data_IF_626209629401
#
_entry.id   IF_626209629401
#
_cell.length_a   1.000
_cell.length_b   1.000
_cell.length_c   1.000
_cell.angle_alpha   90.00
_cell.angle_beta   90.00
_cell.angle_gamma   90.00
#
_symmetry.space_group_name_H-M   'P 1'
#
loop_
_entity.id
_entity.type
_entity.pdbx_description
1 polymer ?
#
# COMPACT_ATOMS: atom_id res chain seq x y z
N UNK A 1 3.98 28.39 18.55
CA UNK A 1 4.41 26.96 18.17
C UNK A 1 3.71 26.31 17.10
N UNK A 2 3.64 26.43 15.79
CA UNK A 2 2.99 25.76 14.74
C UNK A 2 3.67 24.36 15.42
N UNK A 3 2.20 23.65 15.69
CA UNK A 3 2.68 22.11 15.44
C UNK A 3 2.24 21.61 14.24
N UNK A 4 3.16 21.15 13.64
CA UNK A 4 3.14 20.88 12.30
C UNK A 4 2.45 20.13 11.60
N UNK A 5 1.33 20.10 10.27
CA UNK A 5 0.50 18.71 10.44
C UNK A 5 1.01 17.31 10.34
N UNK A 6 2.29 16.87 10.63
CA UNK A 6 2.98 15.79 10.18
C UNK A 6 2.89 14.62 11.65
N UNK A 7 2.09 15.33 12.55
CA UNK A 7 1.92 14.71 13.45
C UNK A 7 0.39 13.81 14.39
N UNK A 8 -0.16 14.09 12.54
CA UNK A 8 -1.96 13.75 13.17
C UNK A 8 -2.28 12.54 12.93
N UNK A 9 -1.59 11.45 11.50
CA UNK A 9 -2.13 10.28 11.34
C UNK A 9 -0.93 9.36 11.40
N UNK A 10 -1.13 8.55 12.93
CA UNK A 10 -0.57 7.86 12.85
C UNK A 10 -1.55 6.32 12.90
N UNK A 11 -1.92 5.70 11.65
CA UNK A 11 -2.38 4.63 11.32
C UNK A 11 -1.82 3.41 11.95
N UNK A 12 -2.96 3.20 13.34
CA UNK A 12 -2.78 1.91 13.60
C UNK A 12 -3.46 1.09 13.03
N UNK A 13 -2.68 -0.10 12.21
CA UNK A 13 -3.52 -1.07 11.72
C UNK A 13 -2.86 -2.48 12.06
N UNK A 14 -3.32 -3.40 12.06
CA UNK A 14 -2.94 -4.95 13.08
C UNK A 14 -3.20 -5.76 11.76
N UNK A 15 -2.04 -6.57 11.69
CA UNK A 15 -2.50 -7.99 10.65
C UNK A 15 -3.38 -9.42 11.43
N UNK A 16 -4.12 -9.56 11.09
CA UNK A 16 -4.93 -10.56 11.39
C UNK A 16 -5.26 -12.18 10.75
N UNK A 17 -4.97 -12.93 11.21
CA UNK A 17 -4.70 -14.37 10.40
C UNK A 17 -6.85 -14.41 10.02
N UNK A 18 -7.51 -13.87 10.73
CA UNK A 18 -9.06 -14.35 10.43
C UNK A 18 -9.64 -12.72 9.86
N UNK A 19 -8.99 -12.01 8.81
CA UNK A 19 -9.99 -11.50 8.50
C UNK A 19 -8.86 -11.52 7.05
N UNK A 20 -9.64 -11.02 6.06
CA UNK A 20 -8.84 -11.08 4.61
C UNK A 20 -9.01 -9.26 4.43
N UNK A 21 -7.60 -8.70 4.46
CA UNK A 21 -7.22 -7.21 4.26
C UNK A 21 -5.98 -7.88 3.62
N UNK A 22 -5.58 -5.99 2.89
CA UNK A 22 -4.24 -6.44 1.61
C UNK A 22 -3.56 -6.94 2.84
N UNK A 23 -2.57 -6.29 4.26
CA UNK A 23 -1.78 -6.64 4.56
C UNK A 23 -1.48 -8.19 5.03
N UNK A 24 -3.02 -9.16 5.50
CA UNK A 24 -3.00 -10.44 5.67
C UNK A 24 -2.53 -10.76 4.49
N UNK A 25 -3.19 -10.73 3.43
CA UNK A 25 -3.10 -11.41 1.88
C UNK A 25 -1.36 -11.36 1.19
N UNK A 26 -1.00 -10.00 1.39
CA UNK A 26 0.46 -9.47 1.49
C UNK A 26 1.37 -11.15 2.02
N UNK A 27 0.97 -10.78 3.39
CA UNK A 27 1.90 -11.33 4.74
C UNK A 27 1.34 -12.45 4.60
N UNK A 28 0.20 -13.38 4.09
CA UNK A 28 0.41 -14.83 3.08
C UNK A 28 0.89 -15.30 1.94
N UNK A 29 1.79 -14.08 1.27
CA UNK A 29 2.20 -14.71 0.15
C UNK A 29 3.79 -14.50 0.30
N UNK A 30 4.06 -14.15 1.44
CA UNK A 30 5.78 -14.21 1.71
C UNK A 30 6.28 -15.73 2.22
N UNK A 31 7.14 -16.64 2.36
CA UNK A 31 7.26 -17.34 2.77
C UNK A 31 8.03 -17.36 4.07
N UNK A 32 7.93 -18.22 5.14
CA UNK A 32 8.64 -17.54 6.35
C UNK A 32 9.88 -17.68 6.42
N UNK A 33 10.51 -17.17 7.29
CA UNK A 33 11.99 -16.85 7.63
C UNK A 33 12.20 -15.69 6.58
N UNK A 34 11.50 -14.92 5.42
CA UNK A 34 12.23 -14.37 4.42
C UNK A 34 12.50 -13.01 4.72
N UNK A 35 12.82 -12.55 4.56
CA UNK A 35 13.36 -10.58 4.72
C UNK A 35 12.90 -9.92 3.52
N UNK A 36 12.43 -9.26 4.13
CA UNK A 36 11.55 -8.23 3.36
C UNK A 36 11.81 -6.66 3.68
N UNK A 37 11.75 -5.75 2.74
CA UNK A 37 11.96 -4.34 2.96
C UNK A 37 10.43 -3.57 3.06
N UNK A 38 9.50 -2.93 3.83
CA UNK A 38 8.58 -2.40 3.38
C UNK A 38 8.49 -0.90 3.53
N UNK A 39 8.29 -0.64 2.39
CA UNK A 39 8.20 0.78 1.89
C UNK A 39 6.80 1.51 2.38
N UNK A 40 6.87 2.51 3.03
CA UNK A 40 5.68 2.76 3.61
C UNK A 40 4.72 2.37 5.20
N UNK A 41 6.18 1.72 5.69
CA UNK A 41 5.79 0.97 6.71
C UNK A 41 4.83 1.01 8.05
N UNK A 42 4.88 2.18 7.87
CA UNK A 42 3.73 2.65 9.06
C UNK A 42 4.13 2.93 10.23
N UNK A 43 2.99 2.51 11.25
CA UNK A 43 3.18 2.39 12.63
C UNK A 43 4.05 0.84 12.53
N UNK A 44 3.96 -0.07 11.48
CA UNK A 44 5.22 -1.49 11.36
C UNK A 44 4.16 -2.41 11.92
N UNK A 45 2.51 -2.69 11.30
CA UNK A 45 1.93 -3.79 11.52
C UNK A 45 2.45 -4.84 10.50
N UNK A 46 2.75 -4.95 9.15
CA UNK A 46 3.03 -6.22 9.06
C UNK A 46 4.38 -6.39 9.34
N UNK A 47 5.72 -5.57 9.41
CA UNK A 47 6.90 -6.03 9.93
C UNK A 47 6.68 -6.83 11.09
N UNK A 48 5.51 -6.39 12.12
CA UNK A 48 5.54 -7.30 13.82
C UNK A 48 4.78 -8.61 13.00
N UNK A 49 3.75 -8.48 12.06
CA UNK A 49 3.67 -10.09 11.68
C UNK A 49 4.49 -10.99 11.18
N UNK A 50 5.35 -10.65 10.47
CA UNK A 50 6.56 -11.21 9.95
C UNK A 50 7.41 -11.54 10.95
N UNK A 51 7.98 -10.55 11.62
CA UNK A 51 8.67 -11.38 12.74
C UNK A 51 8.21 -12.42 14.13
N UNK A 52 6.89 -12.11 14.55
CA UNK A 52 6.44 -12.93 15.56
C UNK A 52 5.51 -14.02 14.94
N UNK A 53 5.21 -14.33 13.81
CA UNK A 53 4.38 -14.89 13.27
C UNK A 53 5.20 -16.14 11.82
N UNK A 54 5.43 -15.22 11.21
CA UNK A 54 6.87 -16.19 10.08
C UNK A 54 7.86 -16.48 10.33
N UNK A 55 8.54 -15.48 11.12
CA UNK A 55 10.39 -15.78 11.60
C UNK A 55 11.46 -15.43 11.29
N UNK A 56 10.29 -14.37 9.96
CA UNK A 56 11.06 -13.30 9.02
C UNK A 56 12.24 -12.14 9.41
N UNK A 57 12.67 -11.11 8.84
CA UNK A 57 13.09 -9.50 9.13
C UNK A 57 12.65 -9.25 8.10
N UNK A 58 12.63 -8.15 8.95
CA UNK A 58 11.89 -7.04 8.04
C UNK A 58 12.36 -5.64 8.63
N UNK A 59 12.91 -4.93 7.28
CA UNK A 59 12.98 -3.47 7.16
C UNK A 59 12.60 -2.53 6.88
N UNK A 60 12.49 -1.29 7.34
CA UNK A 60 11.19 -0.52 6.99
C UNK A 60 11.47 1.04 6.42
N UNK A 61 10.87 1.34 5.45
CA UNK A 61 10.48 2.54 5.84
C UNK A 61 9.38 3.85 5.73
N UNK A 62 9.26 4.72 6.59
CA UNK A 62 8.33 5.98 6.84
C UNK A 62 8.76 7.31 7.32
N UNK A 63 7.71 8.06 6.59
CA UNK A 63 8.04 9.43 6.69
C UNK A 63 7.71 10.18 7.66
N UNK A 64 6.81 9.52 9.26
CA UNK A 64 7.15 9.89 10.35
C UNK A 64 7.69 9.33 10.97
N UNK A 65 8.36 10.00 12.25
CA UNK A 65 8.77 9.76 13.46
C UNK A 65 8.05 8.97 13.84
N UNK A 66 7.08 9.57 14.46
CA UNK A 66 5.70 9.04 15.70
C UNK A 66 5.63 7.79 14.69
N UNK A 67 5.39 6.97 13.55
CA UNK A 67 5.48 5.99 13.32
C UNK A 67 6.66 4.78 13.11
N UNK A 68 7.79 5.67 13.08
CA UNK A 68 8.65 4.59 13.27
C UNK A 68 9.35 4.38 14.21
N UNK A 69 8.82 5.05 15.82
CA UNK A 69 8.93 4.80 17.50
C UNK A 69 8.04 3.91 17.34
N UNK A 70 6.83 3.53 17.06
CA UNK A 70 6.18 2.26 16.80
C UNK A 70 6.43 1.11 16.27
N UNK A 71 6.96 1.18 14.76
CA UNK A 71 7.93 0.01 14.15
C UNK A 71 9.36 -0.37 14.34
N UNK A 72 9.84 0.26 15.04
CA UNK A 72 11.00 0.21 15.59
C UNK A 72 11.51 -1.42 16.15
N UNK A 73 10.65 -1.49 17.63
CA UNK A 73 10.56 -3.09 18.24
C UNK A 73 10.21 -4.38 17.27
N UNK A 74 10.27 -3.70 16.16
CA UNK A 74 9.16 -5.21 15.22
C UNK A 74 10.18 -4.93 13.96
N UNK A 75 11.21 -4.18 14.07
CA UNK A 75 12.17 -4.27 12.38
C UNK A 75 13.51 -4.10 13.02
N UNK A 76 14.43 -4.61 11.91
CA UNK A 76 16.02 -4.51 12.58
C UNK A 76 16.44 -3.10 11.96
N UNK A 77 15.70 -2.75 11.21
CA UNK A 77 16.39 -1.06 11.07
C UNK A 77 14.86 -0.44 10.48
N UNK A 78 14.56 0.97 11.15
CA UNK A 78 13.54 1.44 10.15
C UNK A 78 14.49 3.26 9.79
N UNK A 79 14.03 3.67 8.61
CA UNK A 79 14.14 5.21 7.98
C UNK A 79 13.22 5.78 7.93
N UNK A 80 13.73 6.99 8.35
CA UNK A 80 12.75 8.10 8.51
C UNK A 80 13.07 9.33 6.98
N UNK A 81 12.23 8.76 6.14
CA UNK A 81 12.64 9.66 5.08
C UNK A 81 11.56 9.61 3.76
N UNK A 82 11.27 10.61 3.06
CA UNK A 82 10.40 10.48 1.70
C UNK A 82 10.70 9.83 0.74
N UNK A 83 10.00 8.89 0.40
CA UNK A 83 9.90 7.83 -0.81
C UNK A 83 10.22 8.68 -2.43
N UNK A 84 9.81 9.98 -2.34
CA UNK A 84 10.00 10.63 -4.04
C UNK A 84 11.43 10.95 -3.49
N UNK A 85 11.86 11.42 -2.74
CA UNK A 85 13.72 12.00 -2.86
C UNK A 85 14.52 10.68 -1.98
N UNK A 86 14.26 9.88 -1.54
CA UNK A 86 15.15 9.22 -0.90
C UNK A 86 16.13 7.93 -1.85
N UNK A 87 17.43 7.44 -1.64
CA UNK A 87 18.31 6.69 -2.24
C UNK A 87 18.36 5.40 -1.11
N UNK A 88 16.90 4.43 -1.70
CA UNK A 88 17.21 2.99 -1.16
C UNK A 88 18.35 2.54 -1.01
N UNK A 89 19.53 2.84 -1.85
CA UNK A 89 20.65 2.33 -2.09
C UNK A 89 21.74 2.13 -0.86
N UNK A 90 21.53 3.59 -1.04
CA UNK A 90 22.09 4.25 0.59
C UNK A 90 21.60 4.00 1.79
N UNK A 91 20.55 3.89 2.33
CA UNK A 91 19.58 3.58 3.13
C UNK A 91 19.82 2.19 3.42
N UNK A 92 19.67 1.21 2.69
CA UNK A 92 20.33 -0.20 2.96
C UNK A 92 20.91 -0.68 2.26
N UNK A 93 22.02 0.07 2.63
CA UNK A 93 23.26 -0.35 1.91
C UNK A 93 24.05 -1.53 2.05
N UNK A 94 24.56 -2.54 0.94
CA UNK A 94 24.53 -3.98 1.61
C UNK A 94 23.92 -4.88 1.83
N UNK A 95 22.42 -4.64 1.54
CA UNK A 95 21.32 -5.29 1.66
C UNK A 95 20.64 -5.86 0.50
N UNK A 96 19.86 -7.28 0.66
CA UNK A 96 19.09 -7.83 -0.75
C UNK A 96 17.69 -8.10 0.27
N UNK A 97 16.43 -8.11 -0.51
CA UNK A 97 15.69 -8.92 0.22
C UNK A 97 15.02 -9.90 -0.66
N UNK A 98 14.08 -10.55 -0.31
CA UNK A 98 13.48 -11.63 -0.56
C UNK A 98 11.85 -11.40 -1.48
N UNK A 99 11.32 -10.11 -0.63
CA UNK A 99 10.54 -9.46 -0.89
C UNK A 99 10.55 -7.61 -0.45
N UNK A 100 9.74 -7.03 -1.62
CA UNK A 100 9.96 -5.35 -1.06
C UNK A 100 8.12 -5.35 -0.91
N UNK A 101 7.59 -4.54 -0.44
CA UNK A 101 6.34 -4.55 -0.44
C UNK A 101 6.02 -2.89 -0.59
N UNK A 102 4.76 -2.61 -0.73
CA UNK A 102 4.38 -1.40 -0.93
C UNK A 102 2.21 -1.70 -0.87
N UNK A 103 2.50 -1.44 0.41
CA UNK A 103 1.18 -1.67 1.00
C UNK A 103 0.08 -0.13 1.08
N UNK A 104 -0.30 -0.06 -0.21
CA UNK A 104 -1.16 1.34 0.12
C UNK A 104 -0.18 2.12 -0.35
N UNK A 105 1.10 2.56 -0.71
CA UNK A 105 2.03 3.33 -1.13
C UNK A 105 1.92 3.76 -2.44
N UNK A 106 1.71 3.38 -3.81
CA UNK A 106 1.70 4.30 -5.11
C UNK A 106 0.96 4.93 -5.02
N UNK A 107 -0.10 5.21 -4.83
CA UNK A 107 -1.07 6.09 -4.93
C UNK A 107 -0.29 7.61 -4.60
N UNK A 108 0.15 7.34 -3.21
CA UNK A 108 0.67 8.59 -2.67
C UNK A 108 1.94 8.95 -3.59
N UNK A 109 2.67 8.50 -4.56
CA UNK A 109 3.60 8.83 -4.85
C UNK A 109 3.42 9.72 -6.60
N UNK A 110 4.30 10.95 -6.75
CA UNK A 110 4.03 11.40 -8.41
C UNK A 110 4.90 10.41 -9.37
N UNK A 111 5.86 9.59 -8.65
CA UNK A 111 6.64 8.76 -9.42
C UNK A 111 6.83 7.47 -8.89
N UNK A 112 5.64 6.36 -8.87
CA UNK A 112 5.46 5.55 -8.26
C UNK A 112 7.03 4.25 -9.41
N UNK A 113 6.85 4.57 -10.64
CA UNK A 113 7.78 4.06 -11.07
C UNK A 113 9.74 3.69 -11.05
N UNK A 114 9.80 5.57 -10.37
CA UNK A 114 11.30 5.82 -9.83
C UNK A 114 11.50 4.96 -8.64
N UNK A 115 10.41 4.84 -7.31
CA UNK A 115 10.88 4.03 -6.22
C UNK A 115 10.63 2.35 -6.59
N UNK A 116 9.93 1.45 -7.16
CA UNK A 116 10.01 0.65 -7.92
C UNK A 116 11.29 0.22 -9.02
N UNK A 117 11.77 1.16 -9.29
CA UNK A 117 13.07 0.85 -10.30
C UNK A 117 14.17 0.78 -9.27
N UNK A 118 14.78 1.85 -8.03
CA UNK A 118 15.03 1.33 -6.84
C UNK A 118 15.09 -0.20 -6.28
N UNK A 119 14.01 -0.05 -5.88
CA UNK A 119 13.53 -1.50 -5.52
C UNK A 119 13.78 -2.74 -6.14
N UNK A 120 13.64 -2.59 -7.24
CA UNK A 120 14.18 -3.65 -7.82
C UNK A 120 15.94 -4.26 -8.09
N UNK A 121 16.64 -2.94 -8.22
CA UNK A 121 18.18 -3.01 -7.33
C UNK A 121 18.53 -3.59 -5.92
N UNK A 122 17.21 -3.80 -4.99
CA UNK A 122 17.40 -4.28 -3.54
C UNK A 122 16.94 -5.56 -3.75
N UNK A 123 16.35 -6.39 -4.86
CA UNK A 123 15.48 -7.70 -4.53
C UNK A 123 17.40 -8.71 -4.81
N UNK A 124 17.18 -10.08 -3.86
CA UNK A 124 17.52 -11.16 -4.20
C UNK A 124 17.03 -11.50 -5.71
N UNK A 125 17.88 -12.62 -5.93
CA UNK A 125 17.50 -13.45 -7.21
C UNK A 125 16.34 -13.99 -7.12
N UNK A 126 15.04 -13.98 -7.70
CA UNK A 126 14.33 -14.19 -7.69
C UNK A 126 13.07 -13.77 -6.25
N UNK A 127 13.88 -12.67 -5.89
CA UNK A 127 12.90 -12.15 -5.29
C UNK A 127 11.29 -11.05 -5.88
N UNK A 128 10.60 -10.66 -5.20
CA UNK A 128 9.18 -10.37 -5.53
C UNK A 128 9.13 -9.06 -5.02
N UNK A 129 7.94 -7.97 -5.43
CA UNK A 129 7.70 -6.57 -4.76
C UNK A 129 6.10 -7.32 -5.16
N UNK A 130 5.77 -7.29 -3.54
CA UNK A 130 4.26 -6.71 -3.44
C UNK A 130 3.60 -6.05 -3.40
N UNK A 131 2.33 -5.72 -3.97
CA UNK A 131 1.78 -4.24 -4.25
C UNK A 131 0.39 -4.45 -3.93
N UNK A 132 -0.21 -4.05 -2.66
CA UNK A 132 -1.51 -3.08 -2.61
C UNK A 132 -2.10 -1.73 -2.87
N UNK A 133 -2.53 -1.63 -3.61
CA UNK A 133 -3.45 -0.15 -3.91
C UNK A 133 -4.81 0.19 -3.47
N UNK A 134 -5.16 0.80 -3.48
CA UNK A 134 -7.08 0.93 -3.56
C UNK A 134 -7.56 0.86 -5.35
N UNK A 135 -9.09 0.21 -5.52
CA UNK A 135 -9.29 0.06 -6.66
C UNK A 135 -10.17 0.87 -7.04
N UNK A 136 -10.11 2.15 -7.81
CA UNK A 136 -10.42 3.24 -8.27
C UNK A 136 -11.56 2.49 -9.16
N UNK A 137 -11.93 1.08 -10.11
CA UNK A 137 -13.44 0.75 -10.41
C UNK A 137 -14.08 -0.40 -8.97
N UNK A 138 -13.76 0.50 -7.83
CA UNK A 138 -14.98 0.07 -6.95
C UNK A 138 -16.47 0.36 -7.16
N UNK A 139 -17.50 -0.32 -7.28
CA UNK A 139 -18.86 -0.27 -7.47
C UNK A 139 -19.60 1.13 -6.81
N UNK A 140 -18.81 1.27 -5.12
CA UNK A 140 -19.60 2.61 -4.61
C UNK A 140 -18.99 3.79 -5.47
N UNK A 141 -17.30 4.16 -5.43
CA UNK A 141 -17.10 4.74 -6.65
C UNK A 141 -17.77 5.35 -8.07
N UNK A 142 -18.05 3.78 -8.83
CA UNK A 142 -18.59 4.59 -9.88
C UNK A 142 -20.22 4.94 -9.64
N UNK A 143 -21.13 4.47 -8.69
CA UNK A 143 -22.03 4.86 -8.56
C UNK A 143 -22.39 6.41 -7.85
N UNK A 144 -20.68 7.00 -7.21
CA UNK A 144 -20.83 8.50 -6.86
C UNK A 144 -20.73 9.19 -8.10
N UNK A 145 -19.86 8.88 -9.08
CA UNK A 145 -19.51 9.55 -10.37
C UNK A 145 -20.06 9.41 -11.21
N UNK A 146 -21.33 8.58 -11.51
CA UNK A 146 -22.80 8.79 -12.39
C UNK A 146 -23.50 9.37 -11.71
N UNK A 147 -23.37 10.02 -10.56
CA UNK A 147 -24.40 11.10 -9.81
C UNK A 147 -23.45 12.50 -9.72
N UNK A 148 -22.07 12.59 -10.32
CA UNK A 148 -21.61 13.84 -10.52
C UNK A 148 -21.06 13.56 -9.31
N UNK A 149 -20.62 12.73 -7.95
CA UNK A 149 -20.00 13.09 -6.74
C UNK A 149 -18.38 12.74 -7.41
N UNK A 150 -17.61 13.60 -6.12
CA UNK A 150 -15.99 13.00 -6.54
C UNK A 150 -15.76 13.79 -5.24
N UNK A 151 -16.06 13.28 -4.13
CA UNK A 151 -15.65 13.87 -2.75
C UNK A 151 -14.41 13.16 -1.99
N UNK A 152 -13.37 13.56 -2.16
CA UNK A 152 -11.93 13.41 -1.23
C UNK A 152 -12.47 13.56 0.22
N UNK A 153 -11.80 12.45 1.11
CA UNK A 153 -12.03 12.17 2.36
C UNK A 153 -10.38 12.01 3.32
N UNK A 154 -11.04 11.81 4.47
CA UNK A 154 -9.36 11.68 5.02
C UNK A 154 -9.10 10.23 5.10
N UNK A 155 -9.54 9.64 4.48
CA UNK A 155 -9.34 8.20 4.26
C UNK A 155 -10.10 7.55 3.20
N UNK A 156 -9.32 5.93 3.18
CA UNK A 156 -10.03 5.18 1.99
C UNK A 156 -9.83 5.44 0.69
N UNK A 157 -10.47 5.03 -0.01
CA UNK A 157 -10.01 5.36 -1.81
C UNK A 157 -9.73 6.50 -2.40
N UNK A 158 -10.84 7.23 -1.96
CA UNK A 158 -11.06 9.01 -2.59
C UNK A 158 -10.24 9.38 -1.22
N UNK A 159 -8.58 9.29 -0.67
CA UNK A 159 -8.36 9.95 0.85
C UNK A 159 -7.31 11.09 -0.41
N UNK A 160 -7.59 12.86 0.67
CA UNK A 160 -7.10 13.44 -0.10
C UNK A 160 -5.66 13.58 -0.23
N UNK A 161 -4.82 12.82 0.24
CA UNK A 161 -3.43 12.50 -0.42
C UNK A 161 -2.91 11.87 -1.48
N UNK A 162 -3.98 10.89 -2.19
CA UNK A 162 -3.86 10.16 -3.08
C UNK A 162 -3.85 11.00 -4.03
N UNK A 163 -2.56 10.78 -5.38
CA UNK A 163 -2.33 11.36 -6.06
C UNK A 163 -2.67 10.62 -7.38
N UNK A 164 -2.61 9.73 -7.10
CA UNK A 164 -3.10 8.17 -8.74
C UNK A 164 -3.72 7.07 -8.29
N UNK A 165 -5.15 6.86 -9.08
CA UNK A 165 -6.08 6.16 -8.51
C UNK A 165 -5.81 4.68 -9.84
N UNK A 166 -5.98 3.77 -9.33
CA UNK A 166 -5.41 2.64 -10.30
C UNK A 166 -6.67 1.78 -10.42
N UNK A 167 -7.04 0.78 -11.72
CA UNK A 167 -8.04 0.29 -11.45
C UNK A 167 -7.01 -1.40 -12.06
N UNK A 168 -7.28 -2.41 -11.64
CA UNK A 168 -6.76 -3.59 -11.95
C UNK A 168 -5.77 -3.63 -13.44
N UNK A 169 -6.54 -2.59 -14.45
CA UNK A 169 -6.17 -2.94 -15.55
C UNK A 169 -4.92 -2.01 -16.00
N UNK A 170 -5.40 -0.56 -15.14
CA UNK A 170 -4.05 0.39 -14.94
C UNK A 170 -3.18 0.14 -14.69
N UNK A 171 -3.02 -0.73 -13.66
CA UNK A 171 -2.31 -1.05 -12.44
C UNK A 171 -1.02 -2.58 -13.48
N UNK A 172 -2.08 -3.18 -14.02
CA UNK A 172 -1.29 -4.02 -14.57
C UNK A 172 -0.83 -3.67 -15.57
N UNK A 173 -1.06 -2.65 -16.73
CA UNK A 173 -0.60 -2.03 -17.46
C UNK A 173 0.75 -1.33 -16.93
N UNK A 174 0.04 -0.62 -15.91
CA UNK A 174 1.90 0.17 -15.40
C UNK A 174 2.79 -0.21 -15.29
N UNK A 175 2.64 -1.79 -13.94
CA UNK A 175 3.77 -2.24 -14.32
C UNK A 175 4.67 -2.81 -15.78
N UNK A 176 3.94 -3.48 -16.35
CA UNK A 176 4.17 -4.08 -17.26
C UNK A 176 5.02 -2.79 -18.66
N UNK A 177 4.43 -1.96 -18.44
CA UNK A 177 5.24 -0.59 -19.14
C UNK A 177 6.60 0.29 -18.22
N UNK A 178 6.77 -0.48 -16.75
CA UNK A 178 7.75 -0.26 -16.45
C UNK A 178 9.00 -1.32 -16.23
N UNK A 179 8.69 -2.61 -16.87
CA UNK A 179 9.55 -3.90 -17.00
C UNK A 179 9.27 -4.73 -15.82
N UNK A 180 8.18 -4.73 -15.00
CA UNK A 180 7.42 -5.84 -13.99
C UNK A 180 6.62 -6.91 -15.09
N UNK A 181 6.89 -8.30 -14.44
CA UNK A 181 6.29 -8.94 -15.15
C UNK A 181 5.39 -9.66 -13.61
N UNK A 182 3.84 -9.48 -13.97
CA UNK A 182 2.99 -9.55 -13.03
C UNK A 182 2.61 -11.42 -12.85
N UNK A 183 2.64 -11.93 -11.89
CA UNK A 183 2.76 -13.05 -10.84
C UNK A 183 1.58 -13.48 -10.36
N UNK A 184 0.62 -12.88 -9.86
CA UNK A 184 -0.47 -12.78 -9.54
C UNK A 184 -1.30 -11.22 -8.91
N UNK A 185 -2.26 -11.78 -9.56
CA UNK A 185 -3.14 -10.31 -9.13
C UNK A 185 -4.59 -10.74 -8.88
N UNK A 186 -4.62 -10.50 -7.52
CA UNK A 186 -5.85 -10.54 -6.24
C UNK A 186 -6.71 -9.38 -5.89
N UNK A 187 -7.82 -9.44 -5.66
CA UNK A 187 -8.86 -8.44 -5.13
C UNK A 187 -9.34 -8.86 -4.16
N UNK A 188 -9.49 -7.93 -2.93
CA UNK A 188 -9.96 -7.44 -1.88
C UNK A 188 -11.39 -7.24 -2.12
N UNK A 189 -12.50 -7.74 -2.20
CA UNK A 189 -14.10 -7.86 -1.81
C UNK A 189 -14.04 -6.76 -0.72
N UNK A 190 -14.75 -5.69 -0.47
CA UNK A 190 -15.47 -5.21 0.66
C UNK A 190 -17.15 -4.91 0.28
N UNK A 191 -17.94 -5.29 0.95
CA UNK A 191 -19.25 -4.89 0.94
C UNK A 191 -19.66 -3.08 0.96
N UNK A 192 -20.72 -2.60 0.36
CA UNK A 192 -21.00 -1.24 0.62
C UNK A 192 -20.59 -0.89 2.10
N UNK A 193 -21.64 -1.71 2.67
CA UNK A 193 -22.01 -1.31 3.92
C UNK A 193 -20.17 -1.04 4.76
N UNK A 194 -19.25 -1.80 4.64
CA UNK A 194 -18.70 -1.68 4.84
C UNK A 194 -16.87 -0.75 4.58
N UNK A 195 -17.33 0.08 3.66
CA UNK A 195 -16.92 1.11 3.12
C UNK A 195 -17.75 2.33 2.85
N UNK A 196 -16.63 2.91 3.10
CA UNK A 196 -16.98 5.01 2.91
C UNK A 196 -17.88 5.26 2.06
N UNK A 197 -18.22 4.55 1.09
CA UNK A 197 -19.40 4.65 -0.05
C UNK A 197 -21.01 4.14 0.29
N UNK A 198 -21.78 4.73 0.11
CA UNK A 198 -23.40 4.68 0.60
C UNK A 198 -24.48 4.75 -0.55
N UNK A 199 -23.28 4.81 -1.55
CA UNK A 199 -24.18 4.44 -3.21
C UNK A 199 -23.94 3.52 -3.43
N UNK A 200 -25.79 2.49 -3.54
CA UNK A 200 -25.33 1.88 -4.60
C UNK A 200 -26.14 1.76 -6.06
N UNK A 201 -24.95 0.84 -6.67
CA UNK A 201 -24.89 0.95 -8.07
C UNK A 201 -26.78 0.36 -8.69
N UNK A 202 -27.29 -0.52 -8.16
CA UNK A 202 -28.36 -1.17 -8.43
C UNK A 202 -29.66 -0.20 -8.00
N UNK A 203 -29.58 0.90 -6.82
CA UNK A 203 -30.19 2.23 -6.46
C UNK A 203 -30.37 3.47 -7.69
N UNK A 204 -29.51 3.34 -8.92
CA UNK A 204 -29.36 4.58 -9.14
C UNK A 204 -30.90 4.35 -10.26
N UNK A 205 -31.43 5.48 -11.42
CA UNK A 205 -32.36 5.60 -12.23
C UNK A 205 -32.03 5.11 -13.06
N UNK A 206 -33.01 4.26 -13.29
CA UNK A 206 -32.70 3.75 -14.79
C UNK A 206 -32.09 4.05 -15.95
N UNK A 207 -32.28 5.26 -16.27
CA UNK A 207 -31.85 6.84 -17.41
C UNK A 207 -30.47 6.65 -16.90
N UNK A 208 -29.67 7.11 -15.75
CA UNK A 208 -28.66 6.91 -15.08
C UNK A 208 -28.02 5.58 -15.13
N UNK A 209 -28.46 4.51 -15.08
CA UNK A 209 -27.33 3.40 -14.83
C UNK A 209 -27.45 2.91 -16.09
N UNK A 210 -27.99 3.33 -17.69
CA UNK A 210 -27.45 3.28 -19.07
C UNK A 210 -26.43 3.86 -19.73
N UNK A 211 -25.74 4.87 -19.18
CA UNK A 211 -25.10 5.49 -19.38
C UNK A 211 -23.28 4.98 -19.27
#
# INVERSE_FOLDING_TARGET
MTQTIQDLHVYLREVRDDERTSLSVLAGMMRPGATMLDLGCGSGALGQYVAMKQGGIADGITWSEAEANHARPHYRQVEVADLEDCDLASLFAGKKYDYIVCADVLEHLRQPETILAQASALLNPGGQVLISVPNASYSGLIAELIQGEFLYREEGLLDATHLRFFTRRSLSRFLQEHGWQLEVLDTIQRNLPDSEFRTRFDSLPPAVARQ
#
